data_IF_486132615919
#
_entry.id   IF_486132615919
#
_cell.length_a   1.000
_cell.length_b   1.000
_cell.length_c   1.000
_cell.angle_alpha   90.00
_cell.angle_beta   90.00
_cell.angle_gamma   90.00
#
_symmetry.space_group_name_H-M   'P 1'
#
loop_
_entity.id
_entity.type
_entity.pdbx_description
1 polymer ?
#
# COMPACT_ATOMS: atom_id res chain seq x y z
N UNK A 1 -4.41 -16.35 -4.57
CA UNK A 1 -2.78 -16.12 -3.33
C UNK A 1 -2.96 -15.33 -2.52
N UNK A 2 -2.74 -14.13 -2.61
CA UNK A 2 -2.96 -13.46 -0.84
C UNK A 2 -3.83 -14.12 -0.03
N UNK A 3 -5.06 -14.31 -0.17
CA UNK A 3 -6.08 -15.18 0.63
C UNK A 3 -5.68 -16.64 0.94
N UNK A 4 -4.88 -17.39 0.24
CA UNK A 4 -4.23 -18.22 0.65
C UNK A 4 -3.62 -18.31 1.93
N UNK A 5 -2.28 -17.98 1.13
CA UNK A 5 -1.57 -16.92 2.28
C UNK A 5 -1.87 -16.74 3.75
N UNK A 6 -3.00 -15.56 3.75
CA UNK A 6 -3.29 -15.30 4.79
C UNK A 6 -4.15 -16.24 5.52
N UNK A 7 -4.49 -17.42 5.31
CA UNK A 7 -5.17 -18.25 5.62
C UNK A 7 -4.20 -19.33 6.60
N UNK A 8 -2.88 -19.70 6.24
CA UNK A 8 -2.07 -20.43 6.52
C UNK A 8 -1.33 -19.21 8.03
N UNK A 9 -1.49 -18.29 7.37
CA UNK A 9 -0.55 -17.47 8.61
C UNK A 9 -2.24 -17.03 9.78
N UNK A 10 -2.70 -17.58 9.42
CA UNK A 10 -3.67 -17.14 10.51
C UNK A 10 -4.84 -15.64 10.87
N UNK A 11 -4.39 -14.92 9.82
CA UNK A 11 -4.60 -13.85 9.94
C UNK A 11 -5.97 -12.68 9.03
N UNK A 12 -6.85 -14.25 8.61
CA UNK A 12 -8.00 -14.11 8.64
C UNK A 12 -9.37 -14.29 9.68
N UNK A 13 -8.52 -13.97 11.14
CA UNK A 13 -9.73 -14.29 12.04
C UNK A 13 -10.22 -13.16 12.15
N UNK A 14 -10.07 -11.89 12.16
CA UNK A 14 -10.47 -10.49 12.03
C UNK A 14 -10.54 -9.62 11.14
N UNK A 15 -9.62 -9.41 9.92
CA UNK A 15 -10.20 -8.80 8.92
C UNK A 15 -10.56 -9.38 7.59
N UNK A 16 -10.60 -8.64 6.50
CA UNK A 16 -10.96 -8.63 5.24
C UNK A 16 -9.67 -8.44 5.04
N UNK A 17 -8.78 -9.12 4.31
CA UNK A 17 -7.14 -8.94 3.48
C UNK A 17 -7.86 -9.01 2.47
N UNK A 18 -7.60 -7.62 1.63
CA UNK A 18 -7.56 -7.47 0.02
C UNK A 18 -6.00 -6.87 -0.72
N UNK A 19 -5.70 -7.29 -1.53
CA UNK A 19 -4.67 -6.69 -2.65
C UNK A 19 -4.80 -5.28 -2.15
N UNK A 20 -6.12 -4.47 -2.44
CA UNK A 20 -5.67 -3.21 -2.26
C UNK A 20 -5.41 -2.78 -0.89
N UNK A 21 -6.23 -3.57 0.53
CA UNK A 21 -5.35 -3.08 1.70
C UNK A 21 -3.87 -3.25 2.26
N UNK A 22 -3.33 -4.31 1.69
CA UNK A 22 -1.89 -5.05 1.62
C UNK A 22 -1.43 -3.51 1.01
N UNK A 23 -1.83 -3.02 -0.29
CA UNK A 23 -1.29 -2.32 -1.05
C UNK A 23 -1.31 -0.77 -0.35
N UNK A 24 -1.99 -0.41 0.26
CA UNK A 24 -2.33 0.78 1.51
C UNK A 24 -1.29 0.64 2.75
N UNK A 25 -0.99 -0.92 3.11
CA UNK A 25 -0.48 -1.09 4.61
C UNK A 25 0.95 -0.83 4.25
N UNK A 26 1.32 -1.02 2.36
CA UNK A 26 2.88 -0.69 2.09
C UNK A 26 3.42 0.73 1.64
N UNK A 27 2.25 1.68 1.14
CA UNK A 27 2.12 2.93 1.41
C UNK A 27 2.64 3.54 2.85
N UNK A 28 1.63 3.32 3.67
CA UNK A 28 1.96 3.62 4.51
C UNK A 28 3.17 3.00 5.66
N UNK A 29 3.60 1.87 5.63
CA UNK A 29 5.11 1.66 5.93
C UNK A 29 6.18 2.79 5.07
N UNK A 30 6.28 2.37 3.98
CA UNK A 30 7.18 3.41 2.93
C UNK A 30 7.07 4.56 3.55
N UNK A 31 6.17 5.37 4.24
CA UNK A 31 5.67 7.23 4.46
C UNK A 31 6.45 6.64 6.13
N UNK A 32 6.29 6.11 6.87
CA UNK A 32 6.31 5.89 8.22
C UNK A 32 8.03 5.76 8.20
N UNK A 33 9.12 5.10 7.25
CA UNK A 33 10.17 5.20 6.69
C UNK A 33 10.74 6.62 6.59
N UNK A 34 9.71 7.24 6.24
CA UNK A 34 10.31 8.63 5.65
C UNK A 34 10.74 8.61 4.33
N UNK A 35 10.26 7.73 3.66
CA UNK A 35 10.57 6.96 1.78
C UNK A 35 9.65 8.75 0.94
N UNK A 36 10.80 9.51 0.25
CA UNK A 36 10.38 10.16 -0.41
C UNK A 36 8.99 10.07 -1.71
N UNK A 37 7.92 10.42 -1.40
CA UNK A 37 6.79 10.35 -2.56
C UNK A 37 6.93 9.43 -3.86
N UNK A 38 7.75 9.99 -4.46
CA UNK A 38 8.29 9.83 -5.99
C UNK A 38 8.86 8.52 -5.89
N UNK A 39 9.57 7.91 -4.84
CA UNK A 39 10.03 6.67 -4.56
C UNK A 39 9.06 5.76 -4.40
N UNK A 40 7.77 5.98 -3.69
CA UNK A 40 6.94 5.04 -3.45
C UNK A 40 5.74 5.68 -4.33
N UNK A 41 6.05 6.29 -5.67
CA UNK A 41 4.85 6.23 -6.61
C UNK A 41 5.69 5.37 -7.31
N UNK A 42 6.96 5.14 -7.48
CA UNK A 42 7.69 4.30 -8.70
C UNK A 42 7.33 2.72 -8.23
N UNK A 43 7.54 2.45 -6.65
CA UNK A 43 7.42 1.28 -5.84
C UNK A 43 5.90 0.61 -6.23
N UNK A 44 4.91 1.78 -6.03
CA UNK A 44 3.19 1.35 -6.52
C UNK A 44 2.94 1.94 -7.62
N UNK A 45 3.42 1.92 -8.76
CA UNK A 45 3.17 2.15 -10.21
C UNK A 45 2.47 3.07 -10.43
N UNK A 46 2.19 4.57 -9.89
CA UNK A 46 1.74 5.33 -10.00
C UNK A 46 3.14 6.54 -11.19
N UNK A 47 1.60 7.08 -12.16
CA UNK A 47 2.80 8.15 -12.87
C UNK A 47 3.03 8.92 -12.16
N UNK A 48 4.30 9.64 -12.40
CA UNK A 48 4.63 11.23 -12.13
C UNK A 48 3.82 11.83 -12.41
N UNK A 49 2.48 12.82 -11.41
CA UNK A 49 2.04 13.80 -11.12
C UNK A 49 2.78 14.73 -10.69
N UNK A 50 2.81 15.81 -11.30
CA UNK A 50 3.45 17.18 -10.65
C UNK A 50 2.29 17.90 -9.58
N UNK A 51 1.44 17.63 -9.75
CA UNK A 51 0.11 18.27 -8.88
C UNK A 51 -0.44 17.75 -7.88
N UNK A 52 0.16 16.30 -7.66
CA UNK A 52 -0.16 15.66 -6.50
C UNK A 52 0.53 14.72 -5.90
N UNK A 53 1.60 15.38 -4.85
CA UNK A 53 1.73 14.84 -3.72
C UNK A 53 0.82 14.07 -2.58
N UNK A 54 0.10 14.97 -2.40
CA UNK A 54 -0.80 15.00 -1.42
C UNK A 54 -2.15 13.94 -1.73
N UNK A 55 -2.38 14.03 -2.95
CA UNK A 55 -3.72 13.42 -3.08
C UNK A 55 -3.48 11.40 -3.14
N UNK A 56 -2.06 11.23 -3.42
CA UNK A 56 -1.39 9.80 -3.74
C UNK A 56 -1.67 9.76 -2.02
N UNK A 57 -1.75 10.20 -0.69
CA UNK A 57 -2.50 9.51 0.07
C UNK A 57 -3.67 9.32 1.00
N UNK A 58 -4.38 9.52 -0.37
CA UNK A 58 -5.89 9.40 -0.01
C UNK A 58 -6.00 8.10 -1.54
N UNK A 59 -5.39 7.99 -2.14
CA UNK A 59 -5.80 7.28 -3.55
C UNK A 59 -5.11 5.46 -3.15
N UNK A 60 -4.11 5.98 -2.33
CA UNK A 60 -3.44 4.69 -1.66
C UNK A 60 -3.71 4.92 -0.39
#
# INVERSE_FOLDING_TARGET
MLKAMAKDAGFLKHKRITNHSVRKFLVQKLRNANIPPTETMAITGHKKCPVHNQLFQHIC
#
